data_IF_669232557649
#
_entry.id   IF_669232557649
#
_cell.length_a   1.000
_cell.length_b   1.000
_cell.length_c   1.000
_cell.angle_alpha   90.00
_cell.angle_beta   90.00
_cell.angle_gamma   90.00
#
_symmetry.space_group_name_H-M   'P 1'
#
loop_
_entity.id
_entity.type
_entity.pdbx_description
1 polymer ?
#
# COMPACT_ATOMS: atom_id res chain seq x y z
N UNK A 1 -17.34 -18.57 17.66
CA UNK A 1 -15.89 -17.81 17.99
C UNK A 1 -14.85 -17.65 16.84
N UNK A 2 -14.73 -18.42 15.57
CA UNK A 2 -14.04 -18.25 14.59
C UNK A 2 -14.50 -17.44 13.19
N UNK A 3 -15.83 -17.65 13.46
CA UNK A 3 -16.67 -16.32 12.56
C UNK A 3 -16.81 -14.62 12.69
N UNK A 4 -16.47 -13.99 14.09
CA UNK A 4 -16.59 -13.07 14.02
C UNK A 4 -14.95 -12.54 13.77
N UNK A 5 -14.13 -13.36 14.39
CA UNK A 5 -12.85 -12.74 14.26
C UNK A 5 -12.62 -12.53 12.91
N UNK A 6 -12.64 -13.47 11.96
CA UNK A 6 -12.93 -13.39 10.34
C UNK A 6 -13.83 -12.41 9.82
N UNK A 7 -14.52 -12.03 10.13
CA UNK A 7 -15.44 -10.44 9.68
C UNK A 7 -14.71 -9.63 9.89
N UNK A 8 -14.63 -9.49 11.44
CA UNK A 8 -13.33 -7.92 11.48
C UNK A 8 -12.00 -8.00 11.43
N UNK A 9 -11.92 -9.80 10.80
CA UNK A 9 -10.43 -9.24 10.45
C UNK A 9 -10.37 -8.76 8.63
N UNK A 10 -11.40 -8.97 7.93
CA UNK A 10 -11.51 -8.99 6.68
C UNK A 10 -12.42 -7.59 6.99
N UNK A 11 -13.21 -6.84 8.38
CA UNK A 11 -13.37 -5.11 8.29
C UNK A 11 -12.22 -4.44 7.97
N UNK A 12 -11.57 -4.82 8.86
CA UNK A 12 -10.33 -4.41 9.57
C UNK A 12 -9.15 -4.45 8.00
N UNK A 13 -9.16 -5.29 7.52
CA UNK A 13 -8.17 -5.34 6.41
C UNK A 13 -8.96 -4.70 5.27
N UNK A 14 -9.95 -4.51 5.12
CA UNK A 14 -10.62 -3.68 3.79
C UNK A 14 -10.52 -2.20 4.20
N UNK A 15 -10.72 -1.72 5.43
CA UNK A 15 -10.59 -0.57 5.92
C UNK A 15 -9.17 0.25 5.72
N UNK A 16 -8.21 -0.67 6.06
CA UNK A 16 -6.90 -0.30 5.66
C UNK A 16 -6.66 -0.30 4.63
N UNK A 17 -6.73 -1.32 3.50
CA UNK A 17 -7.17 -0.90 2.44
C UNK A 17 -7.36 0.47 1.48
N UNK A 18 -8.58 0.45 2.42
CA UNK A 18 -9.28 2.30 1.73
C UNK A 18 -8.66 3.14 2.16
N UNK A 19 -8.26 3.28 3.92
CA UNK A 19 -7.11 4.19 4.04
C UNK A 19 -6.44 4.28 3.45
N UNK A 20 -5.34 3.33 3.13
CA UNK A 20 -4.36 3.29 2.60
C UNK A 20 -4.09 4.29 1.20
N UNK A 21 -5.16 3.59 0.40
CA UNK A 21 -5.57 4.02 -1.22
C UNK A 21 -5.63 5.55 -1.15
N UNK A 22 -6.54 5.91 0.15
CA UNK A 22 -6.95 7.87 -0.31
C UNK A 22 -5.56 8.28 0.40
N UNK A 23 -5.04 7.66 1.57
CA UNK A 23 -3.50 8.29 1.81
C UNK A 23 -2.58 8.66 0.04
N UNK A 24 -2.23 7.17 -0.01
CA UNK A 24 -1.71 6.89 -1.30
C UNK A 24 -1.95 7.94 -2.65
N UNK A 25 -3.48 8.55 -2.74
CA UNK A 25 -3.90 9.05 -3.51
C UNK A 25 -4.14 10.69 -3.00
N UNK A 26 -4.28 11.33 -1.82
CA UNK A 26 -3.45 12.18 -1.20
C UNK A 26 -2.27 12.89 -1.88
N UNK A 27 -1.50 12.14 -1.04
CA UNK A 27 0.17 12.06 -1.14
C UNK A 27 0.45 11.77 -3.09
N UNK A 28 -0.09 11.40 -4.02
CA UNK A 28 0.26 11.23 -5.03
C UNK A 28 -0.48 12.05 -5.74
N UNK A 29 -1.77 12.73 -5.46
CA UNK A 29 -2.26 14.29 -6.14
C UNK A 29 -1.61 15.52 -5.47
N UNK A 30 -0.94 15.66 -4.14
CA UNK A 30 -0.62 16.35 -4.07
C UNK A 30 1.22 16.66 -4.64
N UNK A 31 1.63 15.59 -4.71
CA UNK A 31 3.18 15.45 -5.21
C UNK A 31 3.24 15.86 -6.84
N UNK A 32 1.78 15.44 -7.43
CA UNK A 32 2.08 14.85 -8.95
C UNK A 32 0.91 16.25 -9.58
N UNK A 33 0.18 16.72 -9.13
CA UNK A 33 -0.80 17.99 -9.10
C UNK A 33 -2.09 17.06 -10.10
N UNK A 34 -1.77 15.72 -10.45
CA UNK A 34 -2.83 14.46 -11.14
C UNK A 34 -2.97 14.06 -10.58
N UNK A 35 -4.71 13.20 -11.33
CA UNK A 35 -5.00 12.03 -10.56
C UNK A 35 -3.78 10.46 -10.34
N UNK A 36 -3.87 9.86 -9.80
CA UNK A 36 -2.97 8.91 -9.44
C UNK A 36 -3.39 7.98 -10.86
N UNK A 37 -2.31 7.52 -11.35
CA UNK A 37 -2.48 6.33 -12.70
C UNK A 37 -3.67 5.17 -11.62
N UNK A 38 -4.72 5.29 -12.74
CA UNK A 38 -5.37 4.45 -12.03
C UNK A 38 -5.21 2.83 -12.89
N UNK A 39 -4.52 1.85 -12.28
CA UNK A 39 -4.57 0.51 -12.91
C UNK A 39 -5.97 -0.11 -13.34
N UNK A 40 -7.19 0.55 -13.19
CA UNK A 40 -8.46 0.30 -13.39
C UNK A 40 -8.43 0.50 -15.06
N UNK A 41 -7.68 1.06 -16.31
CA UNK A 41 -7.58 1.35 -17.21
C UNK A 41 -6.21 1.89 -17.88
N UNK A 42 -5.70 1.13 -18.32
CA UNK A 42 -4.47 0.83 -18.71
C UNK A 42 -4.51 1.37 -20.06
N UNK A 43 -5.48 1.41 -20.99
CA UNK A 43 -5.41 1.97 -22.39
C UNK A 43 -5.46 3.36 -22.94
N UNK A 44 -5.93 4.07 -21.60
CA UNK A 44 -5.33 5.75 -21.93
C UNK A 44 -4.06 6.01 -21.14
N UNK A 45 -3.25 5.26 -20.38
CA UNK A 45 -2.03 5.50 -20.27
C UNK A 45 -0.76 4.97 -21.10
N UNK A 46 -1.04 4.40 -22.18
CA UNK A 46 0.34 3.77 -22.70
C UNK A 46 0.98 4.48 -23.95
N UNK A 47 0.23 5.72 -24.32
CA UNK A 47 0.68 6.41 -25.84
C UNK A 47 1.32 7.49 -24.65
N UNK A 48 1.28 7.98 -23.46
CA UNK A 48 1.76 9.09 -23.36
C UNK A 48 2.78 8.85 -21.69
N UNK A 49 2.94 7.54 -21.40
CA UNK A 49 3.03 7.20 -19.91
C UNK A 49 4.06 6.52 -19.62
N UNK A 50 5.26 6.52 -20.37
CA UNK A 50 6.86 4.61 -20.55
C UNK A 50 7.32 5.66 -19.49
N UNK A 51 7.34 6.98 -19.42
CA UNK A 51 8.42 7.89 -18.37
C UNK A 51 7.43 7.84 -17.37
N UNK A 52 6.52 8.24 -16.91
CA UNK A 52 5.66 8.64 -15.72
C UNK A 52 5.31 7.30 -15.03
N UNK A 53 5.13 5.93 -15.81
CA UNK A 53 5.01 4.49 -15.27
C UNK A 53 6.12 3.99 -14.53
N UNK A 54 7.38 4.43 -15.12
CA UNK A 54 8.86 4.03 -15.09
C UNK A 54 9.07 4.91 -13.57
N UNK A 55 8.63 6.36 -13.13
CA UNK A 55 8.74 7.47 -12.07
C UNK A 55 7.82 6.16 -10.92
N UNK A 56 6.48 6.28 -11.52
CA UNK A 56 5.46 5.38 -10.45
C UNK A 56 6.10 4.04 -9.97
N UNK A 57 6.64 3.27 -10.51
CA UNK A 57 7.51 1.73 -10.56
C UNK A 57 8.50 1.85 -9.83
N UNK A 58 9.11 2.92 -9.36
CA UNK A 58 10.23 3.35 -8.75
C UNK A 58 9.42 3.88 -7.60
N UNK A 59 8.90 4.66 -6.95
CA UNK A 59 8.51 4.92 -5.74
C UNK A 59 7.36 4.12 -5.16
N UNK A 60 7.11 3.50 -5.82
CA UNK A 60 6.24 1.94 -5.28
C UNK A 60 6.68 1.60 -5.34
N UNK A 61 8.05 0.78 -5.68
CA UNK A 61 8.87 -0.24 -5.36
C UNK A 61 9.76 0.59 -3.92
N UNK A 62 10.43 1.84 -4.12
CA UNK A 62 10.56 2.21 -2.74
C UNK A 62 9.83 2.36 -1.75
N UNK A 63 8.67 2.54 -1.88
CA UNK A 63 7.67 2.88 -1.04
C UNK A 63 7.62 1.45 -0.48
N UNK A 64 7.23 0.28 -1.16
CA UNK A 64 6.90 -1.46 -0.76
C UNK A 64 8.09 -1.65 0.01
N UNK A 65 9.32 -0.95 -0.22
CA UNK A 65 10.51 -1.40 0.46
C UNK A 65 10.70 -1.59 1.99
N UNK A 66 10.21 -0.17 1.88
CA UNK A 66 10.32 0.50 3.20
C UNK A 66 9.13 -0.16 4.18
N UNK A 67 7.85 -0.02 3.56
CA UNK A 67 6.80 -1.09 3.97
C UNK A 67 7.36 -2.66 4.28
N UNK A 68 8.10 -2.62 3.56
CA UNK A 68 8.82 -4.37 3.73
C UNK A 68 9.52 -4.43 4.99
N UNK A 69 10.49 -3.99 4.77
CA UNK A 69 11.64 -3.36 6.07
C UNK A 69 10.85 -2.80 7.51
N UNK A 70 9.99 -2.17 7.96
CA UNK A 70 9.31 -2.09 8.82
C UNK A 70 8.31 -2.70 9.44
N UNK A 71 7.72 -3.16 8.09
CA UNK A 71 7.10 -5.08 8.84
C UNK A 71 8.10 -5.97 9.17
N UNK A 72 8.95 -6.29 8.62
CA UNK A 72 10.12 -7.20 9.24
C UNK A 72 10.70 -6.76 10.60
N UNK A 73 10.93 -5.42 10.83
CA UNK A 73 10.92 -5.18 11.89
C UNK A 73 10.54 -4.89 13.31
N UNK A 74 8.64 -4.85 12.79
CA UNK A 74 7.91 -4.82 13.85
C UNK A 74 7.36 -5.86 13.76
N UNK A 75 7.42 -7.50 13.52
CA UNK A 75 6.98 -8.50 13.35
C UNK A 75 8.16 -8.90 14.08
N UNK A 76 9.75 -8.93 13.58
CA UNK A 76 10.67 -9.73 14.86
C UNK A 76 10.47 -8.80 16.19
N UNK A 77 10.49 -7.60 16.73
CA UNK A 77 10.07 -6.85 17.45
C UNK A 77 8.22 -7.72 18.35
N UNK A 78 8.20 -7.83 17.69
CA UNK A 78 6.49 -8.55 18.01
C UNK A 78 6.63 -10.22 18.41
N UNK A 79 7.89 -11.25 17.86
CA UNK A 79 8.03 -12.55 17.91
C UNK A 79 9.02 -12.21 19.04
N UNK A 80 10.33 -11.08 18.92
CA UNK A 80 10.77 -11.45 20.40
C UNK A 80 10.38 -11.07 21.22
N UNK A 81 9.13 -9.99 21.56
CA UNK A 81 8.46 -10.03 23.01
C UNK A 81 7.36 -10.92 23.09
N UNK A 82 6.89 -11.54 22.21
CA UNK A 82 6.17 -12.82 22.64
C UNK A 82 6.73 -14.60 22.84
N UNK A 83 7.85 -14.51 22.25
CA UNK A 83 9.07 -15.25 22.97
C UNK A 83 10.09 -14.93 24.10
N UNK A 84 9.94 -13.85 24.77
CA UNK A 84 10.43 -13.65 26.00
C UNK A 84 9.66 -14.33 27.54
N UNK A 85 8.31 -14.70 26.59
CA UNK A 85 7.20 -15.15 27.68
C UNK A 85 7.33 -16.73 28.03
#
# INVERSE_FOLDING_TARGET
MKLLVKIFGTLISLGAGWLGAKLVSGIWHKATGEEPPSLANPDKQQQAAAGKVLVFAVISGASASVIQAMTKRWTQKLEAKAGAR
#
